data_IF_706434085795
#
_entry.id   IF_706434085795
#
_cell.length_a   1.000
_cell.length_b   1.000
_cell.length_c   1.000
_cell.angle_alpha   90.00
_cell.angle_beta   90.00
_cell.angle_gamma   90.00
#
_symmetry.space_group_name_H-M   'P 1'
#
loop_
_entity.id
_entity.type
_entity.pdbx_description
1 polymer ?
#
# COMPACT_ATOMS: atom_id res chain seq x y z
N UNK A 1 -43.20 34.74 3.66
CA UNK A 1 -41.76 34.59 2.80
C UNK A 1 -40.61 34.28 4.00
N UNK A 2 -41.01 34.40 5.53
CA UNK A 2 -39.96 34.26 6.31
C UNK A 2 -39.70 32.84 6.97
N UNK A 3 -40.46 32.43 6.72
CA UNK A 3 -40.58 30.41 6.48
C UNK A 3 -39.74 29.61 5.27
N UNK A 4 -39.98 30.00 4.70
CA UNK A 4 -38.71 29.14 3.70
C UNK A 4 -37.60 30.07 3.96
N UNK A 5 -36.69 30.99 4.23
CA UNK A 5 -35.75 31.45 4.39
C UNK A 5 -35.34 30.45 6.04
N UNK A 6 -35.90 30.12 6.47
CA UNK A 6 -35.64 29.59 7.50
C UNK A 6 -35.68 27.95 7.51
N UNK A 7 -36.51 27.34 6.41
CA UNK A 7 -36.37 26.02 6.36
C UNK A 7 -35.33 26.10 5.17
N UNK A 8 -34.91 26.88 4.71
CA UNK A 8 -34.05 26.75 3.36
C UNK A 8 -32.22 26.61 4.96
N UNK A 9 -32.28 27.75 5.79
CA UNK A 9 -31.15 27.44 6.59
C UNK A 9 -31.07 26.91 7.69
N UNK A 10 -32.32 25.81 7.67
CA UNK A 10 -32.16 24.86 8.61
C UNK A 10 -31.76 23.30 7.68
N UNK A 11 -31.79 23.55 6.27
CA UNK A 11 -31.45 22.27 6.01
C UNK A 11 -30.12 22.23 5.34
N UNK A 12 -29.47 23.88 5.69
CA UNK A 12 -27.83 23.70 5.26
C UNK A 12 -27.07 23.65 6.56
N UNK A 13 -27.44 23.49 7.92
CA UNK A 13 -26.40 23.36 9.27
C UNK A 13 -26.55 22.23 9.51
N UNK A 14 -27.33 20.71 9.10
CA UNK A 14 -26.87 19.66 9.66
C UNK A 14 -25.97 19.09 8.75
N UNK A 15 -25.23 19.24 7.45
CA UNK A 15 -24.03 18.64 6.57
C UNK A 15 -23.28 18.60 7.81
N UNK A 16 -22.47 18.40 8.63
CA UNK A 16 -21.05 18.64 9.29
C UNK A 16 -19.99 18.03 8.10
N UNK A 17 -19.08 18.73 8.02
CA UNK A 17 -18.26 17.97 6.73
C UNK A 17 -17.62 16.85 6.82
N UNK A 18 -17.59 16.51 8.14
CA UNK A 18 -17.74 14.71 8.47
C UNK A 18 -18.87 13.89 7.68
N UNK A 19 -19.57 14.33 8.01
CA UNK A 19 -20.94 13.44 6.95
C UNK A 19 -20.93 13.20 5.40
N UNK A 20 -20.15 14.44 4.91
CA UNK A 20 -20.19 14.58 3.71
C UNK A 20 -18.99 13.29 3.24
N UNK A 21 -17.85 13.38 3.74
CA UNK A 21 -16.55 12.40 4.18
C UNK A 21 -16.59 10.89 4.08
N UNK A 22 -17.87 10.85 5.07
CA UNK A 22 -18.51 9.89 5.31
C UNK A 22 -19.50 8.84 4.59
N UNK A 23 -20.02 10.11 3.70
CA UNK A 23 -21.04 9.38 2.62
C UNK A 23 -20.97 7.97 2.05
N UNK A 24 -19.88 7.79 1.26
CA UNK A 24 -19.57 7.07 0.37
C UNK A 24 -19.54 5.20 1.63
N UNK A 25 -19.15 5.44 2.67
CA UNK A 25 -19.38 4.39 3.93
C UNK A 25 -20.83 4.29 3.88
N UNK A 26 -21.76 4.65 4.05
CA UNK A 26 -22.82 4.88 4.53
C UNK A 26 -24.08 3.99 4.01
N UNK A 27 -23.40 3.22 2.74
CA UNK A 27 -24.35 2.38 2.38
C UNK A 27 -23.90 1.27 0.59
N UNK A 28 -24.56 0.74 0.36
CA UNK A 28 -24.10 -0.27 -1.09
C UNK A 28 -24.18 0.88 -2.43
N UNK A 29 -22.98 1.36 -2.83
CA UNK A 29 -23.09 2.42 -4.04
C UNK A 29 -22.77 1.32 -5.83
N UNK A 30 -24.10 1.80 -6.33
CA UNK A 30 -23.97 0.78 -7.40
C UNK A 30 -22.88 0.64 -8.25
N UNK A 31 -22.23 2.14 -8.28
CA UNK A 31 -21.00 2.08 -9.01
C UNK A 31 -19.81 1.34 -8.59
N UNK A 32 -19.70 1.71 -6.94
CA UNK A 32 -18.57 1.12 -6.28
C UNK A 32 -18.86 -0.88 -6.04
N UNK A 33 -20.21 -1.00 -6.18
CA UNK A 33 -20.06 -2.57 -6.13
C UNK A 33 -19.36 -2.77 -7.55
N UNK A 34 -20.18 -2.16 -9.25
CA UNK A 34 -19.48 -2.52 -9.92
C UNK A 34 -17.95 -2.46 -10.08
N UNK A 35 -17.45 -1.41 -9.92
CA UNK A 35 -16.50 -1.55 -9.88
C UNK A 35 -15.05 -2.40 -9.02
N UNK A 36 -16.01 -2.52 -8.36
CA UNK A 36 -15.28 -3.65 -7.08
C UNK A 36 -15.30 -5.17 -7.99
N UNK A 37 -16.47 -5.61 -8.42
CA UNK A 37 -16.65 -6.96 -8.86
C UNK A 37 -15.79 -6.84 -10.37
N UNK A 38 -15.62 -5.85 -11.00
CA UNK A 38 -15.21 -6.03 -12.30
C UNK A 38 -13.20 -6.24 -11.66
N UNK A 39 -13.11 -5.48 -11.06
CA UNK A 39 -11.40 -5.33 -10.47
C UNK A 39 -11.05 -6.46 -9.76
N UNK A 40 -12.21 -6.78 -8.88
CA UNK A 40 -12.04 -8.23 -8.27
C UNK A 40 -12.10 -9.51 -9.57
N UNK A 41 -12.97 -9.45 -11.02
CA UNK A 41 -12.91 -10.15 -11.76
C UNK A 41 -11.51 -10.43 -12.26
N UNK A 42 -10.89 -9.31 -12.46
CA UNK A 42 -9.86 -8.64 -12.91
C UNK A 42 -8.30 -9.47 -12.16
N UNK A 43 -8.62 -9.34 -10.87
CA UNK A 43 -7.37 -10.14 -10.02
C UNK A 43 -8.14 -11.75 -9.93
N UNK A 44 -9.16 -12.22 -10.20
CA UNK A 44 -9.59 -13.50 -10.10
C UNK A 44 -8.67 -14.34 -11.49
N UNK A 45 -9.05 -13.46 -12.54
CA UNK A 45 -8.01 -13.59 -14.16
C UNK A 45 -7.00 -13.95 -13.68
N UNK A 46 -6.05 -12.79 -13.13
CA UNK A 46 -4.81 -12.75 -12.96
C UNK A 46 -4.06 -14.03 -12.18
N UNK A 47 -4.86 -14.79 -11.22
CA UNK A 47 -4.50 -15.79 -10.22
C UNK A 47 -5.05 -16.89 -11.03
N UNK A 48 -6.29 -16.92 -12.10
CA UNK A 48 -6.00 -18.01 -12.89
C UNK A 48 -5.23 -18.31 -13.95
N UNK A 49 -4.49 -17.22 -14.40
CA UNK A 49 -3.65 -17.16 -15.12
C UNK A 49 -2.33 -17.68 -14.92
N UNK A 50 -1.50 -17.44 -13.22
CA UNK A 50 -0.61 -17.31 -12.62
C UNK A 50 -0.71 -19.15 -12.66
N UNK A 51 -2.29 -19.56 -12.19
CA UNK A 51 -1.93 -20.90 -11.76
C UNK A 51 -1.92 -21.72 -13.19
N UNK A 52 -1.84 -21.49 -14.14
CA UNK A 52 -1.71 -21.89 -15.33
C UNK A 52 -0.85 -22.08 -16.07
N UNK A 53 0.41 -20.55 -15.30
CA UNK A 53 1.97 -20.71 -16.07
C UNK A 53 2.42 -21.28 -15.11
N UNK A 54 2.15 -21.61 -13.56
CA UNK A 54 2.70 -22.73 -12.66
C UNK A 54 2.46 -24.03 -13.09
N UNK A 55 1.72 -24.68 -13.91
CA UNK A 55 1.31 -25.85 -14.39
C UNK A 55 2.37 -25.77 -15.73
N UNK A 56 2.19 -25.23 -16.89
CA UNK A 56 2.56 -25.27 -17.78
C UNK A 56 4.14 -24.89 -18.03
N UNK A 57 4.68 -24.28 -16.52
CA UNK A 57 6.16 -23.48 -16.97
C UNK A 57 6.16 -21.83 -17.41
N UNK A 58 6.84 -21.42 -17.37
CA UNK A 58 6.93 -19.71 -17.10
C UNK A 58 7.04 -19.88 -18.58
N UNK A 59 7.83 -20.82 -20.24
CA UNK A 59 7.36 -20.67 -21.07
C UNK A 59 6.40 -20.32 -21.86
N UNK A 60 5.20 -20.18 -21.04
CA UNK A 60 3.77 -19.58 -21.17
C UNK A 60 3.80 -18.37 -21.89
N UNK A 61 4.94 -17.79 -21.13
CA UNK A 61 4.96 -16.23 -21.18
C UNK A 61 5.39 -15.93 -22.31
N UNK A 62 5.73 -16.35 -23.35
CA UNK A 62 6.71 -16.33 -24.62
C UNK A 62 8.28 -15.43 -24.43
N UNK A 63 8.91 -15.58 -22.97
CA UNK A 63 10.06 -15.58 -22.61
C UNK A 63 11.16 -16.50 -23.28
N UNK A 64 11.83 -16.11 -23.87
CA UNK A 64 13.15 -16.39 -24.69
C UNK A 64 14.47 -16.66 -24.20
N UNK A 65 15.50 -17.75 -24.34
CA UNK A 65 16.68 -17.23 -24.41
C UNK A 65 17.38 -16.50 -25.57
N UNK A 66 18.37 -15.55 -25.40
CA UNK A 66 18.70 -15.25 -23.82
C UNK A 66 17.83 -14.35 -23.13
N UNK A 67 16.75 -13.54 -23.48
CA UNK A 67 15.81 -12.77 -23.05
C UNK A 67 15.13 -13.17 -22.00
N UNK A 68 15.71 -13.69 -20.39
CA UNK A 68 14.68 -14.01 -19.55
C UNK A 68 13.92 -12.77 -18.62
N UNK A 69 14.06 -11.94 -18.81
CA UNK A 69 13.38 -10.83 -18.26
C UNK A 69 12.36 -9.68 -19.49
N UNK A 70 11.12 -9.76 -19.28
CA UNK A 70 10.27 -9.27 -19.76
C UNK A 70 9.35 -8.39 -19.32
N UNK A 71 8.08 -8.75 -19.47
CA UNK A 71 6.66 -7.86 -19.06
C UNK A 71 6.46 -8.13 -17.46
N UNK A 72 6.75 -9.26 -16.62
CA UNK A 72 7.05 -9.42 -15.20
C UNK A 72 7.73 -8.11 -14.40
N UNK A 73 9.02 -8.65 -15.18
CA UNK A 73 10.42 -7.54 -14.79
C UNK A 73 9.82 -6.00 -14.69
N UNK A 74 9.83 -5.69 -16.29
CA UNK A 74 9.21 -4.32 -16.76
C UNK A 74 7.95 -3.80 -15.99
N UNK A 75 7.26 -4.39 -15.57
CA UNK A 75 6.06 -4.14 -14.59
C UNK A 75 6.10 -3.98 -13.31
N UNK A 76 6.87 -4.70 -12.95
CA UNK A 76 7.38 -4.76 -11.38
C UNK A 76 8.59 -3.20 -11.15
N UNK A 77 9.25 -3.06 -11.72
CA UNK A 77 10.27 -1.97 -11.49
C UNK A 77 9.11 -0.19 -11.90
N UNK A 78 8.37 -0.94 -12.82
CA UNK A 78 7.15 0.45 -13.47
C UNK A 78 5.97 0.63 -11.62
N UNK A 79 5.65 -0.50 -11.34
CA UNK A 79 4.77 -0.38 -9.98
C UNK A 79 5.58 -0.10 -8.60
N UNK A 80 7.04 -0.14 -8.72
CA UNK A 80 7.90 0.25 -7.23
C UNK A 80 8.01 1.68 -7.77
N UNK A 81 8.27 2.00 -9.05
CA UNK A 81 8.24 3.46 -9.19
C UNK A 81 7.15 4.41 -9.09
N UNK A 82 6.05 3.96 -9.35
CA UNK A 82 4.70 4.21 -8.95
C UNK A 82 4.69 4.86 -7.07
N UNK A 83 4.99 3.33 -6.50
CA UNK A 83 4.80 3.68 -5.10
C UNK A 83 6.11 4.83 -4.65
N UNK A 84 6.83 5.24 -4.84
CA UNK A 84 7.99 6.16 -4.83
C UNK A 84 7.49 7.61 -5.34
N UNK A 85 6.17 7.55 -6.03
CA UNK A 85 5.76 8.84 -5.97
C UNK A 85 5.12 9.19 -5.07
N UNK A 86 4.21 8.63 -4.55
CA UNK A 86 2.64 8.41 -3.20
C UNK A 86 3.54 8.83 -2.08
N UNK A 87 4.49 8.00 -1.48
CA UNK A 87 5.28 8.36 -0.37
C UNK A 87 5.79 9.37 -0.04
N UNK A 88 7.06 9.51 -1.24
CA UNK A 88 7.93 10.68 -1.32
C UNK A 88 7.03 12.18 -1.53
N UNK A 89 5.83 11.69 -2.17
CA UNK A 89 5.04 13.23 -2.03
C UNK A 89 4.68 13.63 -0.82
N UNK A 90 4.02 12.96 -0.11
CA UNK A 90 3.75 12.45 1.41
C UNK A 90 4.87 13.30 2.17
N UNK A 91 6.01 12.60 2.16
CA UNK A 91 6.70 12.65 3.00
C UNK A 91 7.63 13.79 2.68
N UNK A 92 7.73 14.53 1.89
CA UNK A 92 8.43 15.56 1.54
C UNK A 92 7.29 17.04 2.12
N UNK A 93 6.35 16.83 1.40
CA UNK A 93 5.43 18.20 1.65
C UNK A 93 5.61 17.76 3.35
N UNK A 94 5.01 16.86 4.08
CA UNK A 94 4.67 16.94 5.95
C UNK A 94 6.43 17.13 6.08
N UNK A 95 7.24 17.13 5.59
CA UNK A 95 8.73 17.81 6.22
C UNK A 95 8.96 19.02 6.10
N UNK A 96 8.60 19.53 4.58
CA UNK A 96 8.36 21.30 4.56
C UNK A 96 7.39 21.66 5.37
N UNK A 97 6.46 21.30 5.70
CA UNK A 97 5.20 21.71 6.44
C UNK A 97 4.64 22.76 5.60
N UNK A 98 4.12 21.98 3.84
CA UNK A 98 3.17 22.84 3.24
C UNK A 98 1.73 22.16 3.55
N UNK A 99 1.07 23.11 3.75
CA UNK A 99 -0.54 23.29 4.52
C UNK A 99 -1.41 22.72 3.44
N UNK A 100 -0.88 22.72 2.37
CA UNK A 100 -2.29 22.30 1.36
C UNK A 100 -2.21 20.93 0.49
N UNK A 101 -1.00 20.04 1.68
CA UNK A 101 -1.04 18.30 1.34
C UNK A 101 -2.18 17.63 1.96
N UNK A 102 -3.24 18.89 2.59
CA UNK A 102 -3.92 17.27 3.60
C UNK A 102 -4.81 16.86 2.80
N UNK A 103 -5.42 17.05 1.63
CA UNK A 103 -6.52 16.64 1.24
C UNK A 103 -5.33 15.21 0.21
N UNK A 104 -4.03 15.47 -0.39
CA UNK A 104 -3.58 14.60 -0.78
C UNK A 104 -2.63 13.32 -0.16
N UNK A 105 -2.72 13.55 0.77
CA UNK A 105 -1.53 12.81 1.34
C UNK A 105 -1.65 11.66 1.86
N UNK A 106 -3.12 11.23 2.12
CA UNK A 106 -3.73 9.81 2.75
C UNK A 106 -4.16 9.07 1.05
N UNK A 107 -4.28 9.62 0.17
CA UNK A 107 -4.61 9.52 -1.05
C UNK A 107 -3.46 8.66 -1.67
N UNK A 108 -2.07 9.25 -1.57
CA UNK A 108 -0.73 8.95 -1.83
C UNK A 108 -0.22 8.03 -1.41
N UNK A 109 -0.55 8.02 -0.38
CA UNK A 109 -0.04 7.01 1.22
C UNK A 109 -0.43 5.70 0.47
N UNK A 110 -2.15 5.70 -0.17
CA UNK A 110 -2.67 4.45 0.22
C UNK A 110 -2.55 3.76 -1.30
N UNK A 111 -2.05 4.72 -2.34
CA UNK A 111 -1.77 4.92 -3.49
C UNK A 111 -0.55 3.76 -3.48
N UNK A 112 0.92 4.47 -2.99
CA UNK A 112 2.28 3.74 -2.63
C UNK A 112 1.78 2.37 -1.79
N UNK A 113 1.02 2.08 -0.93
CA UNK A 113 0.90 0.58 -0.43
C UNK A 113 0.07 -0.18 -1.11
N UNK A 114 -0.65 0.31 -1.95
CA UNK A 114 -1.27 -0.84 -2.99
C UNK A 114 -0.36 -0.59 -3.84
N UNK A 115 0.68 0.06 -4.61
CA UNK A 115 1.32 -0.48 -5.98
C UNK A 115 3.19 -0.93 -5.44
N UNK A 116 3.31 -0.77 -3.90
CA UNK A 116 3.64 -1.91 -3.53
C UNK A 116 3.52 -3.29 -3.76
N UNK A 117 2.27 -3.66 -3.05
CA UNK A 117 1.73 -4.75 -3.36
C UNK A 117 1.68 -5.34 -4.42
N UNK A 118 1.27 -4.97 -5.59
CA UNK A 118 1.26 -5.88 -6.61
C UNK A 118 3.20 -5.39 -7.75
N UNK A 119 3.56 -4.63 -6.89
CA UNK A 119 4.87 -4.64 -7.55
C UNK A 119 5.83 -6.07 -6.67
N UNK A 120 5.69 -5.75 -5.93
CA UNK A 120 6.11 -6.86 -4.97
C UNK A 120 5.69 -8.34 -4.97
N UNK A 121 4.57 -8.45 -5.83
CA UNK A 121 3.62 -9.74 -6.31
C UNK A 121 4.57 -10.08 -8.06
N UNK A 122 5.32 -9.09 -8.40
CA UNK A 122 5.39 -9.40 -9.67
C UNK A 122 6.47 -10.72 -10.01
N UNK A 123 7.62 -10.01 -8.65
CA UNK A 123 9.10 -11.39 -8.82
C UNK A 123 8.44 -12.29 -8.54
N UNK A 124 7.49 -12.69 -7.41
CA UNK A 124 6.96 -13.83 -6.96
C UNK A 124 6.44 -15.04 -8.00
N UNK A 125 5.70 -13.97 -9.05
CA UNK A 125 4.85 -14.43 -10.11
C UNK A 125 5.92 -15.31 -11.10
N UNK A 126 7.06 -13.94 -11.41
CA UNK A 126 7.96 -14.25 -12.35
C UNK A 126 8.90 -15.68 -12.10
N UNK A 127 8.81 -16.62 -10.65
CA UNK A 127 9.60 -17.48 -10.54
C UNK A 127 9.32 -19.05 -10.98
N UNK A 128 9.92 -19.82 -11.67
CA UNK A 128 9.30 -20.89 -12.37
C UNK A 128 9.25 -21.64 -11.32
N UNK A 129 9.28 -21.65 -9.75
CA UNK A 129 9.29 -22.44 -8.95
C UNK A 129 8.98 -21.54 -7.69
N UNK A 130 7.69 -21.01 -7.20
CA UNK A 130 7.50 -20.15 -6.27
C UNK A 130 7.01 -20.65 -5.33
N UNK A 131 6.77 -21.61 -5.10
CA UNK A 131 7.13 -22.68 -3.57
C UNK A 131 8.01 -22.91 -3.40
N UNK A 132 9.30 -22.42 -3.35
CA UNK A 132 10.74 -22.11 -3.18
C UNK A 132 11.25 -21.48 -2.54
N UNK A 133 10.56 -20.00 -2.60
CA UNK A 133 10.61 -18.87 -2.22
C UNK A 133 11.17 -19.06 -1.26
N UNK A 134 10.76 -19.42 0.15
CA UNK A 134 11.49 -19.45 1.63
C UNK A 134 12.71 -19.83 1.67
N UNK A 135 13.88 -20.02 0.12
CA UNK A 135 15.16 -20.27 0.54
C UNK A 135 15.59 -19.16 0.48
N UNK A 136 15.04 -18.07 -0.40
CA UNK A 136 15.47 -16.78 -0.23
C UNK A 136 15.46 -15.80 1.02
N UNK A 137 14.89 -16.13 1.69
CA UNK A 137 14.42 -15.42 3.13
C UNK A 137 15.38 -15.87 4.10
N UNK A 138 16.62 -15.14 5.14
CA UNK A 138 17.37 -16.15 5.88
C UNK A 138 16.74 -16.87 7.26
N UNK A 139 16.19 -17.90 6.95
CA UNK A 139 15.39 -19.06 7.84
C UNK A 139 16.76 -20.19 8.11
N UNK A 140 17.16 -20.08 9.15
CA UNK A 140 17.40 -21.44 9.36
C UNK A 140 16.67 -22.72 9.03
N UNK A 141 17.58 -23.03 8.17
CA UNK A 141 17.34 -24.97 7.51
C UNK A 141 17.88 -25.55 8.79
N UNK A 142 17.27 -27.08 8.32
CA UNK A 142 18.25 -28.19 8.86
C UNK A 142 19.47 -29.09 8.65
N UNK A 143 19.59 -27.96 6.95
CA UNK A 143 21.21 -27.68 6.80
C UNK A 143 22.07 -26.60 7.21
N UNK A 144 21.81 -26.03 7.48
CA UNK A 144 22.13 -25.05 8.16
C UNK A 144 22.80 -23.72 6.87
N UNK A 145 21.73 -23.91 5.73
CA UNK A 145 21.97 -23.39 4.49
C UNK A 145 21.41 -22.13 4.29
N UNK A 146 21.82 -20.90 4.11
CA UNK A 146 21.49 -19.24 3.60
C UNK A 146 21.54 -18.89 2.67
N UNK A 147 20.72 -18.36 2.00
CA UNK A 147 20.61 -17.21 0.71
C UNK A 147 22.43 -16.22 0.39
N UNK A 148 22.36 -16.44 -0.63
CA UNK A 148 23.49 -15.88 -1.38
C UNK A 148 23.30 -13.81 -1.34
N UNK A 149 23.98 -13.63 0.22
CA UNK A 149 23.58 -12.16 0.36
C UNK A 149 24.60 -10.92 -0.46
N UNK A 150 25.37 -11.50 -1.44
CA UNK A 150 26.20 -10.78 -2.63
C UNK A 150 25.06 -10.69 -4.08
N UNK A 151 23.37 -11.35 -3.52
CA UNK A 151 22.58 -10.57 -4.59
C UNK A 151 22.15 -9.60 -4.58
N UNK A 152 22.04 -9.14 -6.09
CA UNK A 152 20.87 -7.77 -5.69
C UNK A 152 19.42 -8.55 -5.59
N UNK A 153 19.10 -9.23 -6.23
CA UNK A 153 17.36 -10.33 -6.17
C UNK A 153 17.55 -10.34 -4.86
N UNK A 154 18.55 -10.57 -3.83
CA UNK A 154 17.86 -10.75 -2.38
C UNK A 154 17.88 -9.46 -1.27
N UNK A 155 18.87 -9.07 -1.71
CA UNK A 155 18.76 -7.42 -1.47
C UNK A 155 17.26 -6.81 -1.87
N UNK A 156 16.77 -7.12 -2.95
CA UNK A 156 15.17 -6.13 -3.11
C UNK A 156 14.08 -6.93 -2.49
N UNK A 157 14.36 -8.47 -1.83
CA UNK A 157 13.52 -8.96 -0.80
C UNK A 157 13.55 -8.04 0.42
N UNK A 158 14.41 -7.86 0.95
CA UNK A 158 14.93 -6.70 2.72
C UNK A 158 14.09 -5.47 2.18
N UNK A 159 14.39 -4.89 0.80
CA UNK A 159 13.92 -3.65 0.19
C UNK A 159 12.58 -3.61 0.34
N UNK A 160 11.60 -4.51 -0.79
CA UNK A 160 10.43 -4.09 -0.69
C UNK A 160 9.64 -4.53 0.57
N UNK A 161 10.34 -5.60 1.24
CA UNK A 161 9.62 -6.17 2.50
C UNK A 161 9.66 -4.96 3.93
N UNK A 162 10.99 -4.42 3.49
CA UNK A 162 11.36 -2.87 4.45
C UNK A 162 10.28 -1.54 4.41
N UNK A 163 10.25 -1.30 3.11
CA UNK A 163 9.55 -0.83 2.66
C UNK A 163 8.25 -0.51 2.73
N UNK A 164 7.45 -1.87 2.20
CA UNK A 164 6.09 -2.26 2.30
C UNK A 164 5.88 -1.83 3.85
N UNK A 165 6.40 -2.57 5.08
CA UNK A 165 5.95 -2.45 6.03
C UNK A 165 6.08 -0.98 6.81
N UNK A 166 7.20 -0.08 6.27
CA UNK A 166 7.31 1.02 6.51
C UNK A 166 6.14 2.06 6.38
N UNK A 167 5.82 1.46 4.71
CA UNK A 167 4.48 2.52 3.89
C UNK A 167 3.50 2.05 4.70
N UNK A 168 3.09 1.13 4.71
CA UNK A 168 1.78 0.45 5.66
C UNK A 168 1.88 1.32 6.85
N UNK A 169 2.83 1.15 7.93
CA UNK A 169 3.07 1.95 9.13
C UNK A 169 2.77 3.31 9.13
N UNK A 170 3.04 4.43 8.11
CA UNK A 170 3.24 5.39 8.01
C UNK A 170 1.97 5.93 7.02
N UNK A 171 0.90 4.67 6.64
CA UNK A 171 -0.52 4.73 6.56
C UNK A 171 -1.56 4.95 7.40
N UNK A 172 -0.82 3.90 8.42
CA UNK A 172 -1.68 3.67 9.59
C UNK A 172 -1.87 4.32 10.97
N UNK A 173 -0.95 4.86 10.99
CA UNK A 173 -0.93 5.83 11.96
C UNK A 173 -1.53 7.12 11.77
N UNK A 174 -2.11 7.74 10.82
CA UNK A 174 -2.68 8.21 11.05
C UNK A 174 -3.99 8.51 10.23
N UNK A 175 -4.05 7.11 9.89
CA UNK A 175 -6.20 6.46 10.41
C UNK A 175 -6.46 6.05 11.33
N UNK A 176 -5.75 5.75 12.77
CA UNK A 176 -5.82 5.98 14.01
C UNK A 176 -7.09 6.44 14.16
N UNK A 177 -6.96 7.69 14.12
CA UNK A 177 -8.34 8.69 14.69
C UNK A 177 -9.27 8.62 13.73
N UNK A 178 -8.90 7.99 12.42
CA UNK A 178 -10.04 7.89 11.13
C UNK A 178 -10.86 6.97 12.01
N UNK A 179 -10.22 5.45 11.96
CA UNK A 179 -11.01 4.69 12.36
C UNK A 179 -11.43 4.79 14.01
N UNK A 180 -11.71 5.54 14.43
CA UNK A 180 -12.03 6.25 15.86
C UNK A 180 -13.12 6.53 15.60
N UNK A 181 -13.38 7.49 14.69
CA UNK A 181 -14.96 8.25 14.35
C UNK A 181 -15.52 7.74 13.99
N UNK A 182 -14.73 6.70 13.32
CA UNK A 182 -16.39 5.43 12.24
C UNK A 182 -16.30 4.42 13.24
N UNK A 183 -15.96 3.91 14.57
CA UNK A 183 -16.06 3.26 15.73
C UNK A 183 -17.28 4.11 16.40
N UNK A 184 -16.96 4.78 16.84
CA UNK A 184 -18.28 5.97 17.60
C UNK A 184 -19.31 6.06 17.02
N UNK A 185 -19.20 6.25 15.42
CA UNK A 185 -20.40 6.12 14.87
C UNK A 185 -21.22 4.92 14.92
N UNK A 186 -20.60 4.14 14.02
CA UNK A 186 -21.13 2.40 14.40
C UNK A 186 -21.64 1.96 15.63
N UNK A 187 -20.55 2.41 16.71
CA UNK A 187 -20.96 2.04 18.32
C UNK A 187 -23.00 2.50 18.39
N UNK A 188 -23.35 3.73 17.93
CA UNK A 188 -23.96 4.61 18.59
C UNK A 188 -25.72 3.88 17.34
N UNK A 189 -25.23 3.57 16.13
CA UNK A 189 -26.30 2.93 15.15
C UNK A 189 -26.47 1.58 15.55
N UNK A 190 -25.58 0.68 16.08
CA UNK A 190 -25.95 -0.38 16.33
C UNK A 190 -24.23 -1.06 16.50
N UNK A 191 -24.71 -0.95 18.28
CA UNK A 191 -23.23 -1.66 19.08
C UNK A 191 -23.04 -2.77 18.74
N UNK A 192 -23.74 -3.93 18.25
CA UNK A 192 -23.63 -5.43 18.35
C UNK A 192 -23.33 -5.84 16.80
N UNK A 193 -22.73 -4.65 15.98
CA UNK A 193 -22.42 -4.74 14.40
C UNK A 193 -21.35 -5.31 14.63
N UNK A 194 -20.87 -6.63 13.42
CA UNK A 194 -19.79 -6.61 12.80
C UNK A 194 -18.98 -5.32 12.75
N UNK A 195 -18.90 -4.35 11.93
CA UNK A 195 -18.33 -3.10 11.55
C UNK A 195 -18.29 -2.41 13.12
N UNK A 196 -18.98 -2.25 13.73
CA UNK A 196 -18.74 -2.02 14.94
C UNK A 196 -17.57 -2.46 15.59
N UNK A 197 -17.18 -3.79 15.58
CA UNK A 197 -15.68 -4.34 16.30
C UNK A 197 -14.96 -4.25 15.60
N UNK A 198 -15.19 -4.48 14.12
CA UNK A 198 -13.70 -4.20 13.16
C UNK A 198 -13.34 -2.73 13.41
N UNK A 199 -13.80 -1.65 13.59
CA UNK A 199 -13.25 -0.31 13.38
C UNK A 199 -12.87 -0.42 14.74
N UNK A 200 -13.76 -1.05 16.19
CA UNK A 200 -12.73 -1.13 17.25
C UNK A 200 -11.46 -1.61 17.41
N UNK A 201 -10.99 -2.74 16.84
CA UNK A 201 -10.05 -3.19 17.01
C UNK A 201 -8.79 -2.55 16.06
N UNK A 202 -9.52 -2.03 14.62
CA UNK A 202 -8.30 -0.82 13.69
C UNK A 202 -8.00 0.37 14.72
N UNK A 203 -9.02 0.62 15.36
CA UNK A 203 -8.91 2.55 16.08
C UNK A 203 -7.95 1.61 17.23
N UNK A 204 -7.50 0.46 17.51
CA UNK A 204 -6.26 -0.31 18.52
C UNK A 204 -6.58 1.13 20.19
N UNK A 205 -7.69 0.85 20.55
CA UNK A 205 -8.34 1.93 21.43
C UNK A 205 -8.03 3.37 21.59
N UNK A 206 -7.69 3.44 20.61
CA UNK A 206 -7.68 4.95 20.03
C UNK A 206 -9.01 6.42 21.15
N UNK A 207 -8.69 6.74 21.99
CA UNK A 207 -9.42 7.87 22.93
C UNK A 207 -9.42 9.24 22.52
N UNK A 208 -8.54 10.01 22.06
CA UNK A 208 -8.47 11.00 21.41
C UNK A 208 -7.44 11.83 22.52
N UNK A 209 -6.76 11.02 23.69
CA UNK A 209 -6.14 12.22 24.95
C UNK A 209 -5.38 13.25 24.09
N UNK A 210 -4.72 14.41 24.59
CA UNK A 210 -3.90 15.11 24.36
C UNK A 210 -2.39 14.31 24.69
N UNK A 211 -2.02 13.41 25.11
CA UNK A 211 -0.83 12.64 25.00
C UNK A 211 -1.11 11.67 23.35
N UNK A 212 -2.21 11.07 23.47
CA UNK A 212 -2.19 10.64 22.32
C UNK A 212 -1.85 11.55 21.08
N UNK A 213 -2.31 12.18 20.74
CA UNK A 213 -2.27 13.20 19.83
C UNK A 213 -0.53 13.55 19.69
N UNK A 214 -0.21 14.13 20.84
CA UNK A 214 1.16 14.39 20.73
C UNK A 214 2.19 13.14 20.48
N UNK A 215 2.20 11.81 20.88
CA UNK A 215 2.73 10.72 20.40
C UNK A 215 2.48 10.52 19.12
N UNK A 216 1.51 10.56 18.61
CA UNK A 216 0.85 10.03 17.01
C UNK A 216 1.43 11.37 16.27
N UNK A 217 1.70 12.92 16.53
CA UNK A 217 2.18 13.82 15.69
C UNK A 217 3.46 13.58 15.52
N UNK A 218 4.51 12.70 16.56
CA UNK A 218 5.71 12.65 16.67
C UNK A 218 6.15 11.22 16.04
N UNK A 219 5.36 10.37 15.79
CA UNK A 219 5.10 9.07 15.41
C UNK A 219 5.74 9.47 13.98
N UNK A 220 4.19 10.25 13.41
CA UNK A 220 4.29 10.37 11.77
C UNK A 220 5.38 11.23 11.88
N UNK A 221 5.43 12.21 11.98
CA UNK A 221 6.92 13.00 12.17
C UNK A 221 8.07 12.12 11.40
N UNK A 222 8.93 11.61 12.68
CA UNK A 222 9.83 10.68 12.68
C UNK A 222 9.52 9.45 11.63
N UNK A 223 8.50 8.88 11.30
CA UNK A 223 8.16 8.11 9.85
C UNK A 223 8.34 8.73 8.51
N UNK A 224 7.56 10.44 8.59
CA UNK A 224 7.76 10.76 7.56
C UNK A 224 9.53 10.81 7.04
N UNK A 225 10.72 11.27 8.36
CA UNK A 225 11.75 11.13 7.90
C UNK A 225 12.58 9.87 7.84
N UNK A 226 12.10 8.69 8.35
CA UNK A 226 12.95 7.47 8.29
C UNK A 226 12.03 7.30 6.47
N UNK A 227 10.93 7.05 6.32
CA UNK A 227 10.34 6.90 4.85
C UNK A 227 11.64 7.49 3.49
N UNK A 228 11.82 8.63 3.47
CA UNK A 228 12.57 9.51 2.68
C UNK A 228 14.10 8.61 1.97
N UNK A 229 14.92 8.44 3.02
CA UNK A 229 15.87 7.72 2.57
C UNK A 229 15.46 5.93 2.17
N UNK A 230 14.44 5.59 2.56
CA UNK A 230 14.50 4.22 2.39
C UNK A 230 13.28 3.77 1.18
N UNK A 231 12.58 5.15 0.74
CA UNK A 231 11.74 4.99 -0.62
C UNK A 231 12.98 5.40 -1.75
N UNK A 232 14.42 6.01 -1.57
CA UNK A 232 15.41 6.53 -2.36
C UNK A 232 16.21 5.03 -2.33
N UNK A 233 16.64 4.44 -1.16
CA UNK A 233 17.47 3.31 -0.96
C UNK A 233 16.82 1.79 -1.76
N UNK A 234 15.67 1.85 -1.96
CA UNK A 234 14.81 0.40 -2.38
C UNK A 234 15.00 0.87 -3.97
N UNK A 235 14.35 1.90 -4.52
CA UNK A 235 14.85 2.18 -5.76
C UNK A 235 16.38 2.21 -6.19
N UNK A 236 17.07 2.55 -5.21
CA UNK A 236 18.71 2.21 -6.01
C UNK A 236 18.94 1.03 -6.01
N UNK A 237 18.03 0.13 -5.14
CA UNK A 237 18.82 -1.69 -4.65
C UNK A 237 18.42 -2.00 -6.44
N UNK A 238 16.73 -2.18 -6.45
CA UNK A 238 16.01 -2.01 -8.05
C UNK A 238 16.92 -2.02 -9.10
N UNK A 239 17.38 -0.79 -9.23
CA UNK A 239 18.74 0.06 -9.63
C UNK A 239 19.38 -1.19 -10.17
N UNK A 240 20.32 -1.15 -9.28
CA UNK A 240 21.32 -2.47 -9.24
C UNK A 240 21.02 -3.73 -9.60
N UNK A 241 19.78 -4.19 -9.87
CA UNK A 241 19.55 -5.41 -10.32
C UNK A 241 20.07 -5.51 -11.78
N UNK A 242 20.07 -4.56 -12.51
CA UNK A 242 20.39 -3.73 -13.84
C UNK A 242 21.95 -3.41 -13.76
N UNK A 243 22.55 -2.43 -12.91
CA UNK A 243 23.60 -1.93 -12.77
C UNK A 243 24.82 -2.64 -12.35
N UNK A 244 24.77 -4.03 -11.69
CA UNK A 244 25.32 -5.31 -11.51
C UNK A 244 26.15 -6.21 -12.47
N UNK A 245 25.04 -6.35 -13.23
CA UNK A 245 25.08 -7.54 -14.33
C UNK A 245 26.32 -6.99 -15.42
N UNK A 246 26.63 -7.91 -16.07
CA UNK A 246 27.75 -7.57 -17.46
C UNK A 246 26.96 -7.26 -18.39
N UNK A 247 25.63 -7.00 -18.68
CA UNK A 247 25.04 -6.88 -19.70
C UNK A 247 25.59 -5.41 -20.56
N UNK A 248 25.75 -4.84 -21.91
CA UNK A 248 26.24 -3.74 -21.98
C UNK A 248 25.42 -2.67 -21.89
N UNK A 249 25.00 -1.45 -22.03
CA UNK A 249 23.92 -0.60 -21.78
C UNK A 249 23.16 -1.20 -20.04
N UNK A 250 23.57 -1.59 -19.64
CA UNK A 250 23.03 -1.90 -18.16
C UNK A 250 23.89 -1.55 -16.96
N UNK A 251 24.98 -1.74 -17.03
CA UNK A 251 26.70 -1.55 -16.40
C UNK A 251 26.79 -0.48 -16.67
N UNK A 252 26.47 0.54 -15.36
CA UNK A 252 26.81 2.29 -15.44
C UNK A 252 26.69 2.76 -13.69
#
# INVERSE_FOLDING_TARGET
MSEQIHSSALKTTEQTPESQLLRPLGGPQPGLILGSLVTGALVALLFYCWGYQIRYDIGVTGLSRPNFWGFYITNFVFWIGISHAGTLISAILRVTGAAWRRPVTRCAEAITVFALCVGGLLPLIHLGRPWLFYYMVPIPSQGLLWPNFNSPLVWDILAITTYLTGSVLYLALPLLPDFAILRDRNLRSNPSGFRARLYSLLAAGWRGTPQQWHSLEQGIRVMAIIIIPVAVSVHTIVSWDFAMTLQPMWHS
#
